data_IF_606097207255
#
_entry.id   IF_606097207255
#
_cell.length_a   1.000
_cell.length_b   1.000
_cell.length_c   1.000
_cell.angle_alpha   90.00
_cell.angle_beta   90.00
_cell.angle_gamma   90.00
#
_symmetry.space_group_name_H-M   'P 1'
#
loop_
_entity.id
_entity.type
_entity.pdbx_description
1 polymer ?
#
# COMPACT_ATOMS: atom_id res chain seq x y z
N UNK A 1 -9.16 -1.43 -11.73
CA UNK A 1 -7.90 -0.21 -10.92
C UNK A 1 -7.22 -1.59 -10.19
N UNK A 2 -5.67 -1.77 -10.62
CA UNK A 2 -4.70 -2.85 -9.51
C UNK A 2 -5.16 -2.74 -8.38
N UNK A 3 -5.12 -3.43 -7.43
CA UNK A 3 -4.61 -3.27 -6.18
C UNK A 3 -3.66 -3.90 -5.34
N UNK A 4 -2.75 -2.91 -4.39
CA UNK A 4 -1.27 -3.37 -4.06
C UNK A 4 -2.08 -3.47 -2.54
N UNK A 5 -1.31 -4.90 -2.09
CA UNK A 5 -2.08 -5.13 -1.17
C UNK A 5 -0.40 -5.56 -0.31
N UNK A 6 -0.52 -4.65 1.30
CA UNK A 6 0.78 -4.69 1.69
C UNK A 6 0.67 -5.62 3.13
N UNK A 7 1.22 -6.09 3.42
CA UNK A 7 0.96 -6.88 5.04
C UNK A 7 2.53 -6.36 5.84
N UNK A 8 1.51 -5.85 6.99
CA UNK A 8 2.77 -4.89 8.25
C UNK A 8 2.38 -6.01 9.82
N UNK A 9 3.15 -6.91 10.14
CA UNK A 9 2.81 -7.29 11.49
C UNK A 9 2.59 -6.46 13.06
N UNK A 10 1.51 -7.03 13.81
CA UNK A 10 1.76 -6.05 14.51
C UNK A 10 2.46 -5.19 15.33
N UNK A 11 3.50 -5.93 15.60
CA UNK A 11 5.06 -5.40 15.76
C UNK A 11 5.74 -4.69 15.37
N UNK A 12 4.92 -4.28 14.16
CA UNK A 12 5.69 -3.60 13.06
C UNK A 12 4.77 -2.36 12.81
N UNK A 13 4.18 -1.80 13.72
CA UNK A 13 3.43 -0.60 13.56
C UNK A 13 4.15 0.67 13.13
N UNK A 14 5.46 1.02 12.96
CA UNK A 14 6.49 1.89 12.53
C UNK A 14 6.52 1.74 11.14
N UNK A 15 6.90 0.48 10.95
CA UNK A 15 6.27 0.09 8.90
C UNK A 15 5.28 0.35 8.39
N UNK A 16 4.03 0.12 9.17
CA UNK A 16 2.61 0.79 8.53
C UNK A 16 2.79 1.88 8.77
N UNK A 17 3.00 2.29 9.79
CA UNK A 17 3.15 4.14 9.66
C UNK A 17 3.46 4.58 8.00
N UNK A 18 4.98 4.41 8.05
CA UNK A 18 5.77 4.88 7.27
C UNK A 18 5.42 4.09 5.95
N UNK A 19 4.83 3.22 5.62
CA UNK A 19 3.52 2.89 4.66
C UNK A 19 2.66 4.15 3.93
N UNK A 20 1.80 4.40 4.92
CA UNK A 20 0.66 5.05 5.31
C UNK A 20 1.62 6.59 4.41
N UNK A 21 2.27 7.33 5.26
CA UNK A 21 3.16 8.07 4.73
C UNK A 21 3.26 8.55 3.33
N UNK A 22 3.95 7.00 2.95
CA UNK A 22 4.20 7.43 1.64
C UNK A 22 3.17 7.30 0.45
N UNK A 23 1.84 6.22 0.82
CA UNK A 23 1.06 6.38 -0.10
C UNK A 23 0.33 8.19 -0.23
N UNK A 24 0.30 8.87 0.82
CA UNK A 24 0.13 9.98 0.92
C UNK A 24 1.33 11.01 -0.05
N UNK A 25 2.67 10.51 0.53
CA UNK A 25 3.80 10.94 -0.54
C UNK A 25 2.98 10.94 -2.33
N UNK A 26 3.00 9.75 -2.44
CA UNK A 26 2.18 8.64 -3.88
C UNK A 26 1.51 9.79 -4.48
N UNK A 27 0.73 10.18 -3.89
CA UNK A 27 -1.06 10.46 -3.98
C UNK A 27 -0.77 12.33 -4.44
N UNK A 28 0.46 12.54 -4.28
CA UNK A 28 0.80 13.91 -4.95
C UNK A 28 0.97 13.56 -6.54
N UNK A 29 2.07 12.38 -6.77
CA UNK A 29 2.28 12.13 -8.65
C UNK A 29 1.16 11.33 -9.15
N UNK A 30 0.38 10.43 -8.58
CA UNK A 30 -0.78 9.60 -9.18
C UNK A 30 -1.52 9.31 -8.14
N UNK A 31 -3.16 9.09 -8.77
CA UNK A 31 -4.38 8.94 -8.20
C UNK A 31 -4.14 7.38 -7.59
N UNK A 32 -3.69 7.42 -6.26
CA UNK A 32 -3.42 6.12 -5.32
C UNK A 32 -4.72 6.41 -3.97
N UNK A 33 -5.17 6.08 -3.71
CA UNK A 33 -6.15 5.72 -3.07
C UNK A 33 -6.28 4.64 -1.93
N UNK A 34 -6.18 4.57 -0.56
CA UNK A 34 -6.42 3.45 0.20
C UNK A 34 -7.79 3.27 0.35
N UNK A 35 -8.00 1.87 -0.54
CA UNK A 35 -9.03 1.03 -0.86
C UNK A 35 -9.58 0.47 0.67
N UNK A 36 -8.80 0.05 1.69
CA UNK A 36 -9.25 -0.59 2.80
C UNK A 36 -8.04 -0.80 3.83
N UNK A 37 -8.01 -1.34 4.74
CA UNK A 37 -7.43 -1.15 6.18
C UNK A 37 -8.21 -2.34 6.99
N UNK A 38 -7.34 -3.31 6.76
CA UNK A 38 -8.04 -4.73 8.18
C UNK A 38 -7.07 -4.75 8.52
N UNK A 39 -7.58 -5.78 9.72
CA UNK A 39 -6.47 -6.38 10.78
C UNK A 39 -7.17 -8.04 11.04
N UNK A 40 -5.96 -8.64 10.50
CA UNK A 40 -6.23 -9.90 10.49
C UNK A 40 -5.10 -10.95 11.54
N UNK A 41 -5.33 -10.93 12.63
CA UNK A 41 -4.62 -11.63 13.51
C UNK A 41 -4.05 -10.92 14.06
N UNK A 42 -2.37 -11.12 13.53
CA UNK A 42 -1.40 -9.77 14.32
C UNK A 42 -0.89 -8.99 13.41
N UNK A 43 -1.62 -9.42 11.96
CA UNK A 43 -1.30 -8.44 11.14
C UNK A 43 -2.05 -7.33 10.54
N UNK A 44 -1.68 -6.53 10.04
CA UNK A 44 -2.14 -5.38 9.46
C UNK A 44 -2.15 -5.38 7.93
N UNK A 45 -3.32 -5.51 6.87
CA UNK A 45 -3.78 -5.29 5.13
C UNK A 45 -3.94 -3.99 5.15
N UNK A 46 -3.15 -3.62 4.43
CA UNK A 46 -3.39 -2.48 3.56
C UNK A 46 -3.60 -2.47 2.02
N UNK A 47 -4.55 -1.91 2.05
CA UNK A 47 -5.00 -1.98 0.42
C UNK A 47 -5.38 -1.01 0.00
N UNK A 48 -4.41 -0.63 -1.15
CA UNK A 48 -4.61 0.47 -2.28
C UNK A 48 -4.78 0.46 -3.48
N UNK A 49 -5.22 1.07 -3.90
CA UNK A 49 -6.18 1.03 -5.41
C UNK A 49 -5.01 1.93 -6.00
N UNK A 50 -4.38 1.57 -7.21
CA UNK A 50 -3.58 2.25 -7.94
C UNK A 50 -3.71 1.95 -9.53
N UNK A 51 -3.83 3.20 -9.97
CA UNK A 51 -3.89 3.29 -11.86
C UNK A 51 -3.19 2.18 -12.25
N UNK A 52 -3.62 1.86 -13.15
CA UNK A 52 -2.40 0.83 -14.13
C UNK A 52 -1.24 1.36 -14.84
N UNK A 53 -1.79 2.46 -15.19
CA UNK A 53 -0.36 3.38 -16.07
C UNK A 53 1.18 3.30 -14.77
N UNK A 54 0.88 3.61 -13.63
CA UNK A 54 1.44 4.06 -12.07
C UNK A 54 2.29 2.61 -11.82
N UNK A 55 1.90 1.72 -12.09
CA UNK A 55 2.27 0.19 -11.48
C UNK A 55 4.04 -0.16 -11.34
N UNK A 56 4.35 0.68 -12.09
CA UNK A 56 5.92 0.76 -11.87
C UNK A 56 6.57 1.52 -10.77
N UNK A 57 5.80 2.80 -10.46
CA UNK A 57 5.90 3.92 -9.69
C UNK A 57 5.87 3.16 -7.97
N UNK A 58 4.37 2.80 -7.77
CA UNK A 58 4.25 2.00 -6.83
C UNK A 58 4.81 1.20 -6.37
N UNK A 59 4.66 -0.37 -7.29
CA UNK A 59 6.13 -1.08 -7.32
C UNK A 59 7.42 -0.82 -6.81
N UNK A 60 8.11 0.36 -7.13
CA UNK A 60 9.72 0.47 -6.25
C UNK A 60 9.15 1.34 -5.11
N UNK A 61 7.88 1.56 -4.94
CA UNK A 61 7.42 2.41 -3.59
C UNK A 61 7.10 1.07 -2.39
N UNK A 62 6.81 0.59 -2.87
CA UNK A 62 5.95 -0.90 -1.97
C UNK A 62 6.75 -2.17 -2.47
N UNK A 63 7.91 -2.55 -2.03
CA UNK A 63 8.78 -3.72 -2.53
C UNK A 63 8.44 -4.81 -2.56
N UNK A 64 7.27 -5.19 -1.38
CA UNK A 64 6.91 -6.07 -0.76
C UNK A 64 5.38 -6.26 -1.06
N UNK A 65 4.92 -5.30 -1.23
CA UNK A 65 3.24 -5.17 -1.88
C UNK A 65 3.16 -6.08 -2.60
N UNK A 66 1.60 -6.54 -2.94
CA UNK A 66 1.59 -7.64 -3.97
C UNK A 66 0.30 -7.02 -4.91
N UNK A 67 0.96 -7.11 -6.03
CA UNK A 67 -0.28 -6.34 -6.85
C UNK A 67 -1.05 -7.45 -7.32
N UNK A 68 -2.64 -7.79 -7.86
CA UNK A 68 -3.69 -8.02 -8.02
C UNK A 68 -4.74 -7.35 -8.71
N UNK A 69 -4.19 -7.69 -9.98
CA UNK A 69 -4.95 -6.71 -11.41
C UNK A 69 -6.25 -7.18 -11.55
#
# INVERSE_FOLDING_TARGET
MPLLIAWFELSQLKAFRQALEKVEELRLAVPVEVANIEMEGEKVKLVVRVPADSLKLVRSAFPEGVLVA
#
